data_IF_828325743272
#
_entry.id   IF_828325743272
#
_cell.length_a   1.000
_cell.length_b   1.000
_cell.length_c   1.000
_cell.angle_alpha   90.00
_cell.angle_beta   90.00
_cell.angle_gamma   90.00
#
_symmetry.space_group_name_H-M   'P 1'
#
loop_
_entity.id
_entity.type
_entity.pdbx_description
1 polymer ?
2 non-polymer ?
3 non-polymer ?
4 water ?
#
# COMPACT_ATOMS: atom_id res chain seq x y z
N UNK A 32 -26.13 -13.93 6.28
CA UNK A 32 -25.48 -12.72 5.79
C UNK A 32 -23.97 -12.94 5.61
N UNK A 33 -23.34 -12.19 4.71
CA UNK A 33 -22.01 -12.58 4.25
C UNK A 33 -20.98 -12.38 5.37
N UNK A 34 -19.98 -13.23 5.34
CA UNK A 34 -18.84 -13.16 6.24
C UNK A 34 -17.70 -12.36 5.63
N UNK A 35 -16.93 -11.74 6.49
CA UNK A 35 -15.82 -10.91 6.03
C UNK A 35 -14.91 -11.67 5.10
N UNK A 36 -14.51 -12.93 5.50
CA UNK A 36 -13.60 -13.71 4.66
C UNK A 36 -14.20 -14.05 3.33
N UNK A 37 -15.51 -14.17 3.30
CA UNK A 37 -16.20 -14.52 2.07
C UNK A 37 -16.22 -13.34 1.10
N UNK A 38 -16.52 -12.13 1.58
CA UNK A 38 -16.43 -10.99 0.69
C UNK A 38 -15.00 -10.81 0.21
N UNK A 39 -14.03 -10.82 1.12
CA UNK A 39 -12.67 -10.55 0.74
C UNK A 39 -12.11 -11.56 -0.25
N UNK A 40 -12.45 -12.83 -0.08
CA UNK A 40 -11.98 -13.82 -1.04
C UNK A 40 -12.76 -13.80 -2.32
N UNK A 41 -14.01 -13.43 -2.36
CA UNK A 41 -14.67 -13.23 -3.59
C UNK A 41 -14.04 -12.09 -4.38
N UNK A 42 -13.78 -10.96 -3.69
CA UNK A 42 -13.06 -9.88 -4.34
C UNK A 42 -11.73 -10.36 -4.88
N UNK A 43 -10.97 -11.07 -4.07
CA UNK A 43 -9.66 -11.54 -4.50
C UNK A 43 -9.79 -12.49 -5.68
N UNK A 44 -10.80 -13.37 -5.68
CA UNK A 44 -10.93 -14.32 -6.81
C UNK A 44 -11.16 -13.54 -8.10
N UNK A 45 -12.07 -12.58 -8.07
CA UNK A 45 -12.35 -11.79 -9.26
C UNK A 45 -11.17 -10.93 -9.69
N UNK A 46 -10.38 -10.43 -8.75
CA UNK A 46 -9.17 -9.68 -9.09
C UNK A 46 -8.07 -10.57 -9.66
N UNK A 47 -7.93 -11.80 -9.15
CA UNK A 47 -6.94 -12.73 -9.71
C UNK A 47 -7.24 -13.01 -11.17
N UNK A 48 -8.51 -13.02 -11.56
CA UNK A 48 -8.84 -13.14 -12.97
C UNK A 48 -8.33 -11.94 -13.79
N UNK A 49 -8.49 -10.71 -13.26
CA UNK A 49 -7.97 -9.52 -13.92
C UNK A 49 -6.45 -9.62 -14.08
N UNK A 50 -5.76 -10.12 -13.09
CA UNK A 50 -4.31 -10.30 -13.13
C UNK A 50 -3.89 -11.48 -14.00
N UNK A 51 -4.81 -12.29 -14.47
CA UNK A 51 -4.48 -13.39 -15.38
C UNK A 51 -3.91 -14.57 -14.70
N UNK A 52 -4.07 -14.72 -13.40
CA UNK A 52 -3.57 -15.84 -12.66
C UNK A 52 -4.42 -17.07 -12.92
N UNK A 53 -3.76 -18.22 -12.86
CA UNK A 53 -4.46 -19.49 -13.08
C UNK A 53 -5.43 -19.77 -11.92
N UNK A 54 -6.36 -20.70 -12.18
CA UNK A 54 -7.24 -21.13 -11.11
C UNK A 54 -6.45 -21.76 -9.95
N UNK A 55 -5.37 -22.47 -10.23
CA UNK A 55 -4.55 -23.03 -9.15
C UNK A 55 -3.94 -21.93 -8.29
N UNK A 56 -3.35 -20.94 -8.91
CA UNK A 56 -2.72 -19.89 -8.11
C UNK A 56 -3.80 -19.10 -7.33
N UNK A 57 -4.96 -18.87 -7.95
CA UNK A 57 -6.07 -18.18 -7.26
C UNK A 57 -6.50 -18.93 -6.02
N UNK A 58 -6.57 -20.26 -6.13
CA UNK A 58 -6.85 -21.08 -4.96
C UNK A 58 -5.76 -20.97 -3.90
N UNK A 59 -4.52 -20.99 -4.27
CA UNK A 59 -3.48 -20.81 -3.27
C UNK A 59 -3.66 -19.47 -2.54
N UNK A 60 -3.90 -18.40 -3.28
CA UNK A 60 -3.88 -17.09 -2.65
C UNK A 60 -5.17 -16.81 -1.90
N UNK A 61 -6.32 -17.30 -2.31
CA UNK A 61 -7.49 -17.17 -1.49
C UNK A 61 -7.33 -17.88 -0.14
N UNK A 62 -6.64 -19.02 -0.14
CA UNK A 62 -6.39 -19.70 1.12
C UNK A 62 -5.50 -18.87 2.04
N UNK A 63 -4.43 -18.32 1.48
CA UNK A 63 -3.52 -17.46 2.24
C UNK A 63 -4.27 -16.26 2.84
N UNK A 64 -5.18 -15.64 2.05
CA UNK A 64 -5.90 -14.48 2.59
C UNK A 64 -6.81 -14.89 3.74
N UNK A 65 -7.53 -16.01 3.63
CA UNK A 65 -8.36 -16.48 4.75
C UNK A 65 -7.50 -16.73 5.97
N UNK A 66 -6.43 -17.48 5.79
CA UNK A 66 -5.57 -17.76 6.92
C UNK A 66 -5.08 -16.50 7.59
N UNK A 67 -4.74 -15.48 6.81
CA UNK A 67 -4.16 -14.28 7.38
C UNK A 67 -5.20 -13.48 8.16
N UNK A 68 -6.49 -13.62 7.85
CA UNK A 68 -7.51 -12.95 8.66
C UNK A 68 -7.79 -13.68 9.95
N UNK A 69 -7.34 -14.91 10.12
CA UNK A 69 -7.59 -15.66 11.37
C UNK A 69 -9.09 -15.82 11.64
N UNK A 70 -9.51 -15.67 12.91
CA UNK A 70 -10.91 -15.88 13.23
C UNK A 70 -11.79 -14.83 12.60
N UNK A 71 -11.20 -13.68 12.21
CA UNK A 71 -12.02 -12.65 11.57
C UNK A 71 -12.57 -13.08 10.20
N UNK A 72 -11.99 -14.11 9.59
CA UNK A 72 -12.55 -14.57 8.33
C UNK A 72 -14.00 -14.98 8.49
N UNK A 73 -14.38 -15.55 9.66
CA UNK A 73 -15.72 -16.05 9.90
C UNK A 73 -16.68 -15.06 10.45
N UNK A 74 -16.28 -13.81 10.54
CA UNK A 74 -17.04 -12.77 11.23
C UNK A 74 -18.15 -12.23 10.30
N UNK A 75 -19.42 -12.18 10.73
CA UNK A 75 -20.46 -11.55 9.93
C UNK A 75 -20.13 -10.09 9.64
N UNK A 76 -20.49 -9.67 8.43
CA UNK A 76 -20.32 -8.27 8.07
C UNK A 76 -21.36 -7.35 8.71
N UNK A 77 -22.36 -7.95 9.37
CA UNK A 77 -23.31 -7.15 10.13
C UNK A 77 -22.78 -6.74 11.47
N UNK A 78 -21.67 -7.24 11.92
CA UNK A 78 -21.03 -6.77 13.13
C UNK A 78 -19.96 -5.71 12.80
N UNK A 79 -19.56 -4.91 13.78
CA UNK A 79 -18.51 -3.92 13.55
C UNK A 79 -17.22 -4.57 13.03
N UNK A 80 -16.34 -3.77 12.43
CA UNK A 80 -15.02 -4.28 12.07
C UNK A 80 -14.31 -4.87 13.27
N UNK A 81 -13.42 -5.84 13.05
CA UNK A 81 -12.73 -6.46 14.19
C UNK A 81 -11.75 -5.53 14.85
N UNK A 82 -11.18 -4.60 14.08
CA UNK A 82 -10.31 -3.57 14.63
C UNK A 82 -10.58 -2.25 13.94
N UNK A 83 -10.28 -1.14 14.61
CA UNK A 83 -10.39 0.14 13.96
C UNK A 83 -9.12 0.49 13.19
N UNK A 84 -8.74 -0.42 12.30
CA UNK A 84 -7.44 -0.38 11.66
C UNK A 84 -7.31 0.84 10.77
N UNK A 85 -6.08 1.35 10.70
CA UNK A 85 -5.73 2.42 9.80
C UNK A 85 -5.49 1.87 8.38
N UNK A 86 -5.57 0.58 8.15
CA UNK A 86 -5.31 0.01 6.83
C UNK A 86 -6.26 0.57 5.79
N UNK A 87 -7.49 0.88 6.18
CA UNK A 87 -8.45 1.46 5.26
C UNK A 87 -9.37 2.40 6.02
N UNK A 88 -10.07 3.28 5.31
CA UNK A 88 -10.89 4.28 5.97
C UNK A 88 -12.08 3.68 6.68
N UNK A 89 -12.66 2.59 6.22
CA UNK A 89 -13.78 1.95 6.87
C UNK A 89 -13.36 0.80 7.79
N UNK A 90 -12.06 0.63 7.98
CA UNK A 90 -11.50 -0.38 8.89
C UNK A 90 -11.63 -1.77 8.37
N UNK A 91 -11.86 -1.95 7.06
CA UNK A 91 -11.69 -3.27 6.53
C UNK A 91 -10.21 -3.63 6.63
N UNK A 92 -9.86 -4.80 7.13
CA UNK A 92 -8.43 -5.12 7.27
C UNK A 92 -7.82 -5.74 5.99
N UNK A 93 -8.31 -5.32 4.84
CA UNK A 93 -7.85 -5.77 3.52
C UNK A 93 -7.88 -4.55 2.61
N UNK A 94 -6.90 -4.43 1.70
CA UNK A 94 -6.89 -3.46 0.61
C UNK A 94 -6.18 -4.12 -0.58
N UNK A 95 -6.54 -3.79 -1.80
CA UNK A 95 -5.90 -4.32 -2.98
C UNK A 95 -5.14 -3.24 -3.70
N UNK A 96 -4.16 -3.64 -4.50
CA UNK A 96 -3.54 -2.71 -5.43
C UNK A 96 -3.23 -3.42 -6.71
N UNK A 97 -3.28 -2.65 -7.79
CA UNK A 97 -3.00 -3.14 -9.15
C UNK A 97 -2.01 -2.23 -9.84
N UNK A 98 -0.85 -2.82 -10.18
CA UNK A 98 0.27 -2.12 -10.79
C UNK A 98 0.26 -2.39 -12.29
N UNK A 99 -0.03 -1.38 -13.05
CA UNK A 99 -0.25 -1.45 -14.49
C UNK A 99 1.03 -1.19 -15.26
N UNK A 100 1.20 -1.98 -16.34
CA UNK A 100 2.32 -1.88 -17.27
C UNK A 100 1.77 -2.02 -18.68
N UNK A 101 2.39 -1.35 -19.66
CA UNK A 101 1.94 -1.53 -21.05
C UNK A 101 2.07 -2.98 -21.52
N UNK A 102 1.02 -3.43 -22.15
CA UNK A 102 1.06 -4.68 -22.89
C UNK A 102 0.97 -5.94 -22.08
N UNK A 103 0.48 -5.85 -20.85
CA UNK A 103 0.32 -7.05 -20.07
C UNK A 103 -0.69 -6.78 -18.96
N UNK A 104 -1.12 -7.86 -18.33
CA UNK A 104 -2.08 -7.71 -17.25
C UNK A 104 -1.41 -7.08 -16.02
N UNK A 105 -2.19 -6.40 -15.18
CA UNK A 105 -1.60 -5.74 -14.02
C UNK A 105 -1.15 -6.71 -12.96
N UNK A 106 -0.20 -6.30 -12.19
CA UNK A 106 0.30 -7.05 -11.05
C UNK A 106 -0.59 -6.77 -9.81
N UNK A 107 -1.05 -7.81 -9.15
CA UNK A 107 -1.98 -7.71 -8.04
C UNK A 107 -1.26 -7.93 -6.72
N UNK A 108 -1.59 -7.09 -5.74
CA UNK A 108 -1.12 -7.19 -4.39
C UNK A 108 -2.31 -7.10 -3.45
N UNK A 109 -2.23 -7.79 -2.33
CA UNK A 109 -3.26 -7.64 -1.29
C UNK A 109 -2.54 -7.29 0.01
N UNK A 110 -3.04 -6.30 0.72
CA UNK A 110 -2.54 -5.84 2.00
C UNK A 110 -3.53 -6.23 3.07
N UNK A 111 -3.05 -6.82 4.14
CA UNK A 111 -3.91 -7.37 5.20
C UNK A 111 -3.31 -7.01 6.54
N UNK A 112 -4.18 -6.89 7.55
CA UNK A 112 -3.78 -6.75 8.95
C UNK A 112 -3.99 -8.12 9.62
N UNK A 113 -2.97 -8.95 9.73
CA UNK A 113 -3.23 -10.33 10.12
C UNK A 113 -3.57 -10.45 11.60
N UNK A 114 -3.26 -9.46 12.41
CA UNK A 114 -3.66 -9.46 13.82
C UNK A 114 -4.99 -8.80 14.12
N UNK A 115 -5.78 -8.55 13.08
CA UNK A 115 -7.01 -7.80 13.25
C UNK A 115 -7.99 -8.43 14.25
N UNK A 116 -8.01 -9.75 14.40
CA UNK A 116 -8.94 -10.34 15.39
C UNK A 116 -8.62 -9.91 16.82
N UNK A 117 -7.39 -9.57 17.07
CA UNK A 117 -7.03 -9.07 18.38
C UNK A 117 -7.52 -7.68 18.67
N UNK A 118 -8.15 -7.00 17.71
CA UNK A 118 -8.73 -5.73 18.00
C UNK A 118 -7.73 -4.59 18.13
N UNK A 119 -8.11 -3.62 18.94
CA UNK A 119 -7.41 -2.36 19.03
C UNK A 119 -6.29 -2.33 20.06
N UNK A 120 -6.08 -3.43 20.79
CA UNK A 120 -4.89 -3.60 21.62
C UNK A 120 -3.68 -3.81 20.71
N UNK A 121 -2.84 -2.78 20.58
CA UNK A 121 -1.77 -2.84 19.58
C UNK A 121 -0.71 -3.87 19.92
N UNK A 122 -0.42 -4.10 21.21
CA UNK A 122 0.54 -5.15 21.52
C UNK A 122 0.05 -6.51 21.11
N UNK A 123 -1.23 -6.82 21.37
CA UNK A 123 -1.76 -8.13 20.99
C UNK A 123 -1.95 -8.23 19.48
N UNK A 124 -2.35 -7.13 18.83
CA UNK A 124 -2.53 -7.11 17.38
C UNK A 124 -1.18 -7.34 16.70
N UNK A 125 -0.15 -6.66 17.22
CA UNK A 125 1.19 -6.88 16.69
C UNK A 125 1.72 -8.28 16.90
N UNK A 126 1.48 -8.81 18.09
CA UNK A 126 1.95 -10.17 18.37
C UNK A 126 1.27 -11.20 17.51
N UNK A 127 -0.06 -11.06 17.32
CA UNK A 127 -0.76 -11.94 16.42
C UNK A 127 -0.33 -11.79 14.96
N UNK A 128 -0.07 -10.55 14.51
CA UNK A 128 0.41 -10.33 13.15
C UNK A 128 1.75 -10.98 12.91
N UNK A 129 2.66 -10.83 13.89
CA UNK A 129 3.95 -11.49 13.80
C UNK A 129 3.81 -13.01 13.68
N UNK A 130 2.93 -13.61 14.48
CA UNK A 130 2.76 -15.07 14.38
C UNK A 130 2.32 -15.48 12.98
N UNK A 131 1.35 -14.77 12.40
CA UNK A 131 0.91 -15.11 11.08
C UNK A 131 2.01 -14.98 10.05
N UNK A 132 2.83 -13.92 10.14
CA UNK A 132 3.92 -13.75 9.22
C UNK A 132 4.97 -14.85 9.37
N UNK A 133 5.28 -15.23 10.60
CA UNK A 133 6.25 -16.33 10.76
C UNK A 133 5.74 -17.64 10.18
N UNK A 134 4.45 -17.90 10.30
CA UNK A 134 3.86 -19.09 9.67
C UNK A 134 4.04 -19.05 8.15
N UNK A 135 3.75 -17.92 7.53
CA UNK A 135 4.01 -17.76 6.11
C UNK A 135 5.47 -18.03 5.77
N UNK A 136 6.37 -17.38 6.49
CA UNK A 136 7.79 -17.49 6.14
C UNK A 136 8.24 -18.94 6.20
N UNK A 137 7.84 -19.66 7.24
CA UNK A 137 8.21 -21.06 7.40
C UNK A 137 7.69 -21.88 6.22
N UNK A 138 6.48 -21.58 5.77
CA UNK A 138 5.89 -22.33 4.68
C UNK A 138 6.63 -22.12 3.38
N UNK A 139 7.13 -20.91 3.11
CA UNK A 139 7.74 -20.62 1.85
C UNK A 139 9.25 -20.61 1.91
N UNK A 140 9.83 -20.85 3.08
CA UNK A 140 11.27 -20.88 3.17
C UNK A 140 11.92 -19.52 3.24
N UNK A 141 11.22 -18.53 3.75
CA UNK A 141 11.76 -17.19 3.90
C UNK A 141 12.41 -17.07 5.27
N UNK A 142 13.53 -16.37 5.32
CA UNK A 142 14.22 -16.11 6.58
C UNK A 142 13.59 -14.92 7.26
N UNK A 143 13.36 -15.04 8.57
CA UNK A 143 12.85 -13.95 9.38
C UNK A 143 13.94 -13.29 10.23
N UNK A 144 15.21 -13.55 9.92
CA UNK A 144 16.32 -13.08 10.74
C UNK A 144 16.34 -11.56 10.79
N UNK A 145 16.14 -10.91 9.65
CA UNK A 145 16.09 -9.46 9.61
C UNK A 145 14.90 -8.90 10.39
N UNK A 146 13.72 -9.51 10.26
CA UNK A 146 12.58 -9.08 11.06
C UNK A 146 12.80 -9.31 12.56
N UNK A 147 13.39 -10.45 12.93
CA UNK A 147 13.61 -10.70 14.35
C UNK A 147 14.52 -9.62 14.95
N UNK A 148 15.51 -9.19 14.19
CA UNK A 148 16.47 -8.18 14.63
C UNK A 148 15.81 -6.84 14.83
N UNK A 149 14.69 -6.56 14.15
CA UNK A 149 13.98 -5.28 14.28
C UNK A 149 12.84 -5.31 15.28
N UNK A 150 12.52 -6.47 15.85
CA UNK A 150 11.32 -6.64 16.68
C UNK A 150 11.32 -5.73 17.90
N UNK A 151 12.44 -5.62 18.64
CA UNK A 151 12.41 -4.80 19.82
C UNK A 151 12.16 -3.33 19.48
N UNK A 152 12.51 -2.91 18.26
CA UNK A 152 12.36 -1.53 17.86
C UNK A 152 10.92 -1.20 17.47
N UNK A 153 10.22 -2.15 16.83
CA UNK A 153 8.87 -1.95 16.30
C UNK A 153 7.74 -2.52 17.12
N UNK A 154 8.06 -3.32 18.15
CA UNK A 154 7.09 -3.99 19.00
C UNK A 154 7.50 -3.81 20.46
N UNK A 155 7.56 -2.56 20.94
CA UNK A 155 7.81 -2.32 22.36
C UNK A 155 6.61 -2.73 23.19
N UNK A 156 6.80 -2.72 24.52
CA UNK A 156 5.80 -3.29 25.42
C UNK A 156 4.47 -2.52 25.39
N UNK A 157 4.51 -1.20 25.27
CA UNK A 157 3.33 -0.34 25.24
C UNK A 157 3.35 0.49 23.95
N UNK A 158 3.11 -0.14 22.82
CA UNK A 158 3.26 0.53 21.51
C UNK A 158 2.23 1.63 21.28
N UNK A 159 2.64 2.64 20.50
CA UNK A 159 1.73 3.67 20.03
C UNK A 159 1.25 3.34 18.62
N UNK A 160 0.13 3.93 18.27
CA UNK A 160 -0.49 3.74 16.96
C UNK A 160 0.27 4.45 15.87
N UNK A 161 -0.25 4.40 14.64
CA UNK A 161 -1.62 3.94 14.29
C UNK A 161 -1.69 2.53 13.80
N UNK A 162 -0.59 1.77 13.76
CA UNK A 162 -0.61 0.39 13.33
C UNK A 162 0.45 -0.33 14.11
N UNK A 163 0.36 -1.66 14.10
CA UNK A 163 1.40 -2.55 14.61
C UNK A 163 2.05 -3.34 13.50
N UNK A 164 1.28 -4.04 12.66
CA UNK A 164 1.84 -4.79 11.57
C UNK A 164 0.80 -5.06 10.51
N UNK A 165 1.15 -4.77 9.26
CA UNK A 165 0.39 -5.21 8.12
C UNK A 165 1.29 -6.07 7.25
N UNK A 166 0.70 -6.93 6.41
CA UNK A 166 1.44 -7.77 5.50
C UNK A 166 0.95 -7.51 4.10
N UNK A 167 1.86 -7.24 3.20
CA UNK A 167 1.57 -7.06 1.81
C UNK A 167 2.03 -8.29 1.02
N UNK A 168 1.13 -8.87 0.23
CA UNK A 168 1.38 -10.09 -0.52
C UNK A 168 1.29 -9.75 -2.01
N UNK A 169 2.41 -9.95 -2.69
CA UNK A 169 2.52 -9.79 -4.12
C UNK A 169 2.09 -11.11 -4.73
N UNK A 170 1.00 -11.08 -5.48
CA UNK A 170 0.37 -12.33 -5.93
C UNK A 170 0.86 -12.73 -7.31
N UNK A 171 2.04 -13.34 -7.30
CA UNK A 171 2.80 -13.68 -8.48
C UNK A 171 2.37 -15.02 -9.04
N UNK A 172 2.56 -15.19 -10.35
CA UNK A 172 2.35 -16.50 -10.92
C UNK A 172 3.24 -17.52 -10.21
N UNK A 173 2.69 -18.70 -9.98
CA UNK A 173 3.41 -19.74 -9.31
C UNK A 173 2.88 -20.07 -7.93
N UNK A 174 2.15 -19.15 -7.30
CA UNK A 174 1.55 -19.48 -6.03
C UNK A 174 2.41 -19.21 -4.82
N UNK A 175 3.62 -18.75 -5.03
CA UNK A 175 4.48 -18.30 -3.94
C UNK A 175 4.55 -16.77 -4.05
N UNK A 176 3.98 -16.04 -3.10
CA UNK A 176 3.90 -14.58 -3.20
C UNK A 176 5.17 -13.92 -2.72
N UNK A 177 5.39 -12.69 -3.18
CA UNK A 177 6.29 -11.79 -2.44
C UNK A 177 5.64 -11.37 -1.13
N UNK A 178 6.42 -11.27 -0.06
CA UNK A 178 5.92 -10.92 1.27
C UNK A 178 6.68 -9.69 1.78
N UNK A 179 5.95 -8.60 2.13
CA UNK A 179 6.52 -7.45 2.78
C UNK A 179 5.77 -7.21 4.07
N UNK A 180 6.51 -6.72 5.06
CA UNK A 180 5.94 -6.42 6.36
C UNK A 180 5.97 -4.92 6.59
N UNK A 181 4.81 -4.33 6.79
CA UNK A 181 4.69 -2.91 7.08
C UNK A 181 4.68 -2.69 8.55
N UNK A 182 5.63 -1.91 9.03
CA UNK A 182 5.88 -1.62 10.44
C UNK A 182 5.69 -0.13 10.72
N UNK A 183 5.56 0.23 11.99
CA UNK A 183 5.24 1.56 12.43
C UNK A 183 6.42 2.33 13.00
N UNK A 184 7.02 3.24 12.27
CA UNK A 184 8.13 4.06 12.87
C UNK A 184 7.75 4.80 14.11
N UNK A 185 6.46 5.11 14.33
CA UNK A 185 5.99 5.81 15.51
C UNK A 185 5.67 4.89 16.70
N UNK A 186 6.05 3.64 16.63
CA UNK A 186 5.71 2.70 17.69
C UNK A 186 6.19 3.15 19.07
N UNK A 187 7.32 3.84 19.11
CA UNK A 187 7.94 4.35 20.35
C UNK A 187 7.52 5.77 20.64
N UNK A 188 6.55 6.30 19.91
CA UNK A 188 6.09 7.69 19.96
C UNK A 188 6.39 8.38 18.64
N UNK A 189 5.52 9.28 18.21
CA UNK A 189 5.80 10.03 16.99
C UNK A 189 7.10 10.84 17.07
N UNK A 190 7.44 11.33 18.25
CA UNK A 190 8.65 12.11 18.37
C UNK A 190 9.90 11.28 18.20
N UNK A 191 9.79 9.94 18.26
CA UNK A 191 10.92 9.03 18.08
C UNK A 191 10.89 8.32 16.71
N UNK A 192 10.03 8.77 15.79
CA UNK A 192 9.92 8.11 14.49
C UNK A 192 11.22 8.21 13.69
N UNK A 193 11.83 9.42 13.55
CA UNK A 193 13.05 9.53 12.76
C UNK A 193 14.15 8.67 13.38
N UNK A 194 14.29 8.69 14.69
CA UNK A 194 15.29 7.90 15.39
C UNK A 194 15.08 6.42 15.16
N UNK A 195 13.80 5.99 15.14
CA UNK A 195 13.46 4.58 14.93
C UNK A 195 13.82 4.14 13.52
N UNK A 196 13.52 4.98 12.52
CA UNK A 196 13.89 4.68 11.14
C UNK A 196 15.41 4.65 10.96
N UNK A 197 16.12 5.64 11.52
CA UNK A 197 17.59 5.64 11.43
C UNK A 197 18.17 4.35 11.99
N UNK A 198 17.68 3.95 13.15
CA UNK A 198 18.20 2.73 13.79
C UNK A 198 17.85 1.48 12.98
N UNK A 199 16.62 1.39 12.43
CA UNK A 199 16.29 0.25 11.62
C UNK A 199 17.23 0.14 10.45
N UNK A 200 17.46 1.23 9.72
CA UNK A 200 18.30 1.20 8.56
C UNK A 200 19.73 0.79 8.96
N UNK A 201 20.21 1.24 10.11
CA UNK A 201 21.56 0.87 10.55
C UNK A 201 21.61 -0.63 10.80
N UNK A 202 20.60 -1.16 11.48
CA UNK A 202 20.58 -2.60 11.78
C UNK A 202 20.53 -3.45 10.53
N UNK A 203 19.90 -2.98 9.48
CA UNK A 203 19.82 -3.67 8.21
C UNK A 203 21.07 -3.48 7.38
N UNK A 204 22.04 -2.68 7.82
CA UNK A 204 23.26 -2.52 7.04
C UNK A 204 23.17 -1.45 6.00
N UNK A 205 22.08 -0.68 5.99
CA UNK A 205 21.94 0.43 5.05
C UNK A 205 22.38 1.71 5.74
N UNK A 206 23.70 1.79 5.88
CA UNK A 206 24.27 2.77 6.77
C UNK A 206 24.30 4.19 6.22
N UNK A 207 24.05 4.39 4.94
CA UNK A 207 23.95 5.73 4.37
C UNK A 207 22.51 6.10 3.95
N UNK A 208 21.58 5.18 4.12
CA UNK A 208 20.23 5.36 3.55
C UNK A 208 19.45 6.48 4.23
N UNK A 209 19.54 6.59 5.55
CA UNK A 209 18.72 7.59 6.24
C UNK A 209 19.07 8.97 5.78
N UNK A 210 20.35 9.30 5.72
CA UNK A 210 20.77 10.62 5.29
C UNK A 210 20.53 10.85 3.83
N UNK A 211 20.28 9.81 3.05
CA UNK A 211 19.94 9.94 1.64
C UNK A 211 18.50 10.41 1.40
N UNK A 212 17.62 10.28 2.40
CA UNK A 212 16.19 10.61 2.23
C UNK A 212 15.98 12.12 2.13
N UNK A 213 14.99 12.58 1.40
CA UNK A 213 14.60 13.99 1.48
C UNK A 213 13.95 14.30 2.82
N UNK A 214 13.84 15.57 3.16
CA UNK A 214 13.10 16.02 4.33
C UNK A 214 11.63 15.61 4.19
N UNK A 215 10.94 15.51 5.33
CA UNK A 215 9.56 15.13 5.32
C UNK A 215 8.90 15.63 6.57
N UNK A 216 7.57 15.49 6.58
CA UNK A 216 6.75 15.82 7.72
C UNK A 216 6.35 14.62 8.56
N UNK A 217 6.80 13.45 8.22
CA UNK A 217 6.53 12.24 8.99
C UNK A 217 7.04 11.03 8.25
N UNK A 218 7.10 9.94 8.99
CA UNK A 218 7.55 8.66 8.54
C UNK A 218 6.45 7.63 8.78
N UNK A 219 5.46 7.56 7.92
CA UNK A 219 4.28 6.71 8.26
C UNK A 219 4.55 5.23 8.31
N UNK A 220 5.40 4.70 7.42
CA UNK A 220 5.63 3.23 7.33
C UNK A 220 7.08 2.95 7.01
N UNK A 221 7.54 1.81 7.53
CA UNK A 221 8.74 1.13 7.02
C UNK A 221 8.30 -0.23 6.55
N UNK A 222 8.66 -0.64 5.35
CA UNK A 222 8.26 -1.93 4.82
C UNK A 222 9.52 -2.72 4.54
N UNK A 223 9.55 -3.94 5.04
CA UNK A 223 10.70 -4.83 4.90
C UNK A 223 10.26 -6.03 4.05
N UNK A 224 10.98 -6.33 2.96
CA UNK A 224 10.72 -7.56 2.21
C UNK A 224 11.26 -8.77 2.95
N UNK A 225 10.47 -9.83 3.03
CA UNK A 225 10.90 -11.02 3.79
C UNK A 225 11.56 -12.06 2.96
N UNK A 226 11.73 -11.82 1.69
CA UNK A 226 12.57 -12.71 0.89
C UNK A 226 13.98 -12.94 1.44
N UNK A 227 14.75 -13.80 0.76
CA UNK A 227 16.07 -14.25 1.21
C UNK A 227 17.20 -13.45 0.58
N UNK A 228 17.08 -12.13 0.54
CA UNK A 228 17.98 -11.28 -0.25
C UNK A 228 19.26 -10.94 0.52
N UNK A 229 20.37 -10.89 -0.21
CA UNK A 229 21.67 -10.64 0.41
C UNK A 229 21.72 -9.25 1.06
N UNK A 230 21.37 -8.22 0.29
CA UNK A 230 21.13 -6.91 0.90
C UNK A 230 19.65 -6.79 1.17
N UNK A 231 19.26 -6.44 2.41
CA UNK A 231 17.83 -6.35 2.74
C UNK A 231 17.16 -5.34 1.86
N UNK A 232 15.92 -5.64 1.53
CA UNK A 232 15.12 -4.79 0.66
C UNK A 232 14.10 -4.07 1.52
N UNK A 233 14.28 -2.75 1.65
CA UNK A 233 13.53 -1.96 2.64
C UNK A 233 13.01 -0.68 1.95
N UNK A 234 11.77 -0.29 2.29
CA UNK A 234 11.10 0.88 1.72
C UNK A 234 10.75 1.80 2.87
N UNK A 235 11.06 3.09 2.71
CA UNK A 235 10.72 4.12 3.66
C UNK A 235 9.65 4.99 3.04
N UNK A 236 8.50 5.12 3.73
CA UNK A 236 7.45 6.03 3.35
C UNK A 236 7.53 7.31 4.14
N UNK A 237 7.38 8.44 3.43
CA UNK A 237 7.47 9.78 3.96
C UNK A 237 6.20 10.53 3.63
N UNK A 238 5.76 11.34 4.60
CA UNK A 238 4.56 12.19 4.45
C UNK A 238 4.99 13.62 4.15
N UNK A 239 4.30 14.28 3.22
CA UNK A 239 4.66 15.63 2.82
C UNK A 239 3.38 16.45 2.81
N UNK A 240 3.36 17.44 3.68
CA UNK A 240 2.20 18.33 3.78
C UNK A 240 2.35 19.46 2.77
N UNK A 241 1.29 19.75 2.07
CA UNK A 241 1.29 20.87 1.16
C UNK A 241 2.17 20.81 -0.06
N UNK A 242 2.35 19.60 -0.61
CA UNK A 242 3.23 19.35 -1.77
C UNK A 242 2.65 20.02 -3.03
N UNK A 243 3.52 20.61 -3.86
CA UNK A 243 3.19 21.10 -5.17
C UNK A 243 3.67 20.14 -6.28
N UNK A 244 3.23 20.40 -7.49
CA UNK A 244 3.65 19.56 -8.61
C UNK A 244 5.17 19.58 -8.79
N UNK A 245 5.78 20.77 -8.72
CA UNK A 245 7.23 20.85 -8.79
C UNK A 245 7.91 20.05 -7.68
N UNK A 246 7.39 20.10 -6.49
CA UNK A 246 7.94 19.32 -5.40
C UNK A 246 7.93 17.83 -5.70
N UNK A 247 6.85 17.36 -6.34
CA UNK A 247 6.74 15.94 -6.67
C UNK A 247 7.88 15.47 -7.54
N UNK A 248 8.34 16.33 -8.44
CA UNK A 248 9.48 16.03 -9.29
C UNK A 248 10.84 16.20 -8.64
N UNK A 249 10.92 16.89 -7.51
CA UNK A 249 12.20 17.13 -6.84
C UNK A 249 12.46 16.26 -5.62
N UNK A 250 11.45 15.56 -5.10
CA UNK A 250 11.64 14.64 -3.97
C UNK A 250 12.33 13.32 -4.27
N UNK A 251 12.43 12.82 -5.50
CA UNK A 251 13.21 11.60 -5.69
C UNK A 251 14.64 11.74 -5.19
N UNK A 252 15.17 10.63 -4.68
CA UNK A 252 16.59 10.59 -4.33
C UNK A 252 17.25 9.42 -4.98
N UNK A 253 16.49 8.61 -5.72
CA UNK A 253 17.01 7.40 -6.31
C UNK A 253 17.97 7.77 -7.41
N UNK A 254 18.89 6.85 -7.65
CA UNK A 254 19.70 6.99 -8.84
C UNK A 254 19.17 5.98 -9.84
N UNK A 255 18.94 6.41 -11.08
CA UNK A 255 19.10 7.73 -11.67
C UNK A 255 17.79 8.57 -11.44
N UNK A 256 17.83 9.88 -11.55
CA UNK A 256 16.65 10.68 -11.20
C UNK A 256 15.53 10.46 -12.21
N UNK A 257 14.30 10.25 -11.77
CA UNK A 257 13.20 10.08 -12.72
C UNK A 257 12.79 11.40 -13.39
N UNK A 258 12.05 11.30 -14.49
CA UNK A 258 11.61 12.47 -15.26
C UNK A 258 10.81 13.43 -14.40
N UNK A 259 11.30 14.65 -14.27
CA UNK A 259 10.58 15.67 -13.52
C UNK A 259 9.27 15.99 -14.19
N UNK A 260 9.28 16.13 -15.49
CA UNK A 260 8.08 16.52 -16.21
C UNK A 260 6.99 15.48 -16.05
N UNK A 261 7.34 14.22 -16.16
CA UNK A 261 6.36 13.16 -16.05
C UNK A 261 5.79 13.15 -14.62
N UNK A 262 6.62 13.39 -13.59
CA UNK A 262 6.11 13.48 -12.23
C UNK A 262 5.17 14.65 -12.00
N UNK A 263 5.56 15.82 -12.51
CA UNK A 263 4.72 16.99 -12.38
C UNK A 263 3.38 16.76 -13.08
N UNK A 264 3.40 16.18 -14.27
CA UNK A 264 2.15 15.95 -14.98
C UNK A 264 1.26 14.97 -14.21
N UNK A 265 1.85 13.90 -13.68
CA UNK A 265 1.08 12.94 -12.92
C UNK A 265 0.44 13.59 -11.70
N UNK A 266 1.21 14.40 -10.96
CA UNK A 266 0.66 15.09 -9.81
C UNK A 266 -0.51 15.99 -10.18
N UNK A 267 -0.38 16.77 -11.24
CA UNK A 267 -1.45 17.66 -11.63
C UNK A 267 -2.68 16.89 -12.08
N UNK A 268 -2.48 15.78 -12.82
CA UNK A 268 -3.64 14.99 -13.23
C UNK A 268 -4.31 14.33 -12.04
N UNK A 269 -3.55 13.73 -11.18
CA UNK A 269 -4.16 13.03 -10.06
C UNK A 269 -4.81 13.98 -9.08
N UNK A 270 -4.29 15.17 -8.95
CA UNK A 270 -4.85 16.12 -8.00
C UNK A 270 -5.80 17.11 -8.60
N UNK A 271 -6.01 17.07 -9.90
CA UNK A 271 -6.75 18.11 -10.60
C UNK A 271 -6.25 19.49 -10.18
N UNK A 272 -4.97 19.72 -10.50
CA UNK A 272 -4.26 20.97 -10.16
C UNK A 272 -3.56 21.38 -11.44
N UNK A 273 -4.31 21.72 -12.48
CA UNK A 273 -3.69 21.99 -13.78
C UNK A 273 -2.93 23.32 -13.81
N UNK A 274 -2.05 23.38 -14.81
CA UNK A 274 -1.57 24.58 -15.53
C UNK A 274 -0.11 24.36 -15.97
N UNK A 283 1.36 26.50 -10.04
CA UNK A 283 1.64 27.84 -9.53
C UNK A 283 1.32 27.95 -8.04
N UNK A 284 0.04 28.05 -7.68
CA UNK A 284 -0.36 28.13 -6.28
C UNK A 284 -0.98 26.83 -5.76
N UNK A 285 -1.16 25.82 -6.61
CA UNK A 285 -1.87 24.60 -6.19
C UNK A 285 -1.00 23.70 -5.32
N UNK A 286 -1.62 23.19 -4.25
CA UNK A 286 -0.97 22.33 -3.26
C UNK A 286 -1.95 21.26 -2.80
N UNK A 287 -1.43 20.11 -2.34
CA UNK A 287 -2.31 19.10 -1.77
C UNK A 287 -2.18 19.23 -0.26
N UNK A 288 -3.02 20.11 0.31
CA UNK A 288 -2.98 20.54 1.69
C UNK A 288 -4.06 19.89 2.56
N UNK A 289 -4.87 19.00 2.00
CA UNK A 289 -5.68 18.13 2.84
C UNK A 289 -4.91 16.87 3.20
N UNK A 290 -5.48 15.72 2.92
CA UNK A 290 -4.72 14.48 3.09
C UNK A 290 -3.39 14.57 2.32
N UNK A 291 -2.25 14.29 2.95
CA UNK A 291 -0.96 14.54 2.27
C UNK A 291 -0.52 13.49 1.26
N UNK A 292 0.28 13.99 0.25
CA UNK A 292 0.94 13.06 -0.63
C UNK A 292 2.03 12.40 0.15
N UNK A 293 2.29 11.16 -0.23
CA UNK A 293 3.42 10.40 0.32
C UNK A 293 4.47 10.15 -0.74
N UNK A 294 5.72 10.03 -0.34
CA UNK A 294 6.75 9.44 -1.21
C UNK A 294 7.26 8.16 -0.55
N UNK A 295 7.71 7.22 -1.36
CA UNK A 295 8.33 6.01 -0.85
C UNK A 295 9.70 5.95 -1.52
N UNK A 296 10.68 5.52 -0.75
CA UNK A 296 12.09 5.47 -1.16
C UNK A 296 12.54 4.05 -0.86
N UNK A 297 12.88 3.30 -1.87
CA UNK A 297 13.24 1.89 -1.75
C UNK A 297 14.75 1.67 -1.87
N UNK A 298 15.25 0.82 -1.02
CA UNK A 298 16.68 0.47 -0.99
C UNK A 298 16.80 -1.01 -1.22
N UNK A 299 17.63 -1.39 -2.20
CA UNK A 299 17.82 -2.80 -2.54
C UNK A 299 19.27 -3.23 -2.50
N UNK A 300 20.20 -2.33 -2.24
CA UNK A 300 21.62 -2.69 -2.17
C UNK A 300 22.26 -1.59 -1.35
N UNK A 301 23.41 -1.92 -0.71
CA UNK A 301 23.97 -1.00 0.25
C UNK A 301 25.14 -0.20 -0.27
N UNK A 302 25.71 -0.63 -1.41
CA UNK A 302 26.98 -0.07 -1.87
C UNK A 302 26.80 1.34 -2.41
N UNK A 303 25.70 1.61 -3.15
CA UNK A 303 25.57 2.94 -3.70
C UNK A 303 25.28 3.94 -2.62
N UNK A 304 24.60 3.52 -1.55
CA UNK A 304 24.18 4.50 -0.60
C UNK A 304 22.97 5.30 -0.97
N UNK A 305 22.30 4.99 -2.10
CA UNK A 305 21.20 5.72 -2.63
C UNK A 305 19.99 4.80 -2.79
N UNK A 306 18.75 5.32 -2.78
CA UNK A 306 17.60 4.47 -3.09
C UNK A 306 17.67 4.04 -4.53
N UNK A 307 17.07 2.92 -4.85
CA UNK A 307 16.87 2.44 -6.18
C UNK A 307 15.47 2.65 -6.70
N UNK A 308 14.54 3.12 -5.84
CA UNK A 308 13.16 3.38 -6.25
C UNK A 308 12.63 4.65 -5.62
N UNK A 309 11.62 5.16 -6.31
CA UNK A 309 10.86 6.30 -5.81
C UNK A 309 9.44 6.08 -6.29
N UNK A 310 8.47 6.17 -5.38
CA UNK A 310 7.05 6.19 -5.75
C UNK A 310 6.41 7.45 -5.17
N UNK A 311 5.57 8.10 -5.97
CA UNK A 311 4.77 9.22 -5.50
C UNK A 311 3.35 8.71 -5.33
N UNK A 312 2.82 8.86 -4.16
CA UNK A 312 1.46 8.39 -3.79
C UNK A 312 0.52 9.57 -3.60
N UNK A 313 -0.51 9.69 -4.39
CA UNK A 313 -1.46 10.80 -4.27
C UNK A 313 -2.77 10.27 -3.70
N UNK A 314 -3.26 10.79 -2.56
CA UNK A 314 -4.52 10.29 -1.93
C UNK A 314 -5.71 10.91 -2.64
N UNK A 315 -6.02 10.35 -3.81
CA UNK A 315 -6.97 10.94 -4.71
C UNK A 315 -8.34 11.02 -4.06
N UNK A 316 -8.66 10.12 -3.10
CA UNK A 316 -9.94 10.11 -2.40
C UNK A 316 -10.25 11.37 -1.64
N UNK A 317 -9.28 12.18 -1.33
CA UNK A 317 -9.58 13.39 -0.58
C UNK A 317 -9.70 14.61 -1.49
N UNK A 318 -9.55 14.46 -2.80
CA UNK A 318 -9.51 15.56 -3.79
C UNK A 318 -10.46 15.35 -4.95
N UNK A 319 -11.49 14.54 -4.70
CA UNK A 319 -12.57 14.33 -5.67
C UNK A 319 -13.92 14.40 -4.96
N UNK A 320 -14.97 14.55 -5.75
CA UNK A 320 -16.31 14.49 -5.19
C UNK A 320 -16.84 13.06 -5.04
N UNK A 321 -16.34 12.13 -5.86
CA UNK A 321 -16.82 10.76 -5.87
C UNK A 321 -15.89 9.94 -6.75
N UNK A 322 -16.10 8.61 -6.72
CA UNK A 322 -15.23 7.72 -7.43
C UNK A 322 -15.35 7.79 -8.95
N UNK A 323 -16.42 8.37 -9.49
CA UNK A 323 -16.43 8.64 -10.93
C UNK A 323 -15.29 9.57 -11.31
N UNK A 324 -15.05 10.61 -10.48
CA UNK A 324 -13.97 11.52 -10.74
C UNK A 324 -12.61 10.87 -10.48
N UNK A 325 -12.49 10.09 -9.40
CA UNK A 325 -11.22 9.42 -9.15
C UNK A 325 -10.88 8.48 -10.29
N UNK A 326 -11.90 7.79 -10.83
CA UNK A 326 -11.67 6.92 -11.99
C UNK A 326 -11.23 7.73 -13.20
N UNK A 327 -11.87 8.85 -13.44
CA UNK A 327 -11.46 9.67 -14.58
C UNK A 327 -9.99 10.04 -14.50
N UNK A 328 -9.53 10.37 -13.30
CA UNK A 328 -8.10 10.71 -13.14
C UNK A 328 -7.21 9.49 -13.36
N UNK A 329 -7.60 8.36 -12.82
CA UNK A 329 -6.87 7.11 -13.08
C UNK A 329 -6.81 6.75 -14.56
N UNK A 330 -7.91 6.92 -15.26
CA UNK A 330 -7.95 6.63 -16.70
C UNK A 330 -7.03 7.56 -17.46
N UNK A 331 -7.02 8.84 -17.08
CA UNK A 331 -6.13 9.80 -17.71
C UNK A 331 -4.64 9.45 -17.49
N UNK A 332 -4.26 9.14 -16.23
CA UNK A 332 -2.88 8.75 -15.99
C UNK A 332 -2.51 7.52 -16.81
N UNK A 333 -3.37 6.50 -16.77
CA UNK A 333 -3.09 5.27 -17.52
C UNK A 333 -2.92 5.56 -19.00
N UNK A 334 -3.77 6.36 -19.56
CA UNK A 334 -3.65 6.71 -20.99
C UNK A 334 -2.29 7.38 -21.28
N UNK A 335 -1.88 8.29 -20.40
CA UNK A 335 -0.63 8.99 -20.60
C UNK A 335 0.55 8.04 -20.55
N UNK A 336 0.43 6.94 -19.82
CA UNK A 336 1.48 5.96 -19.66
C UNK A 336 1.28 4.71 -20.55
N UNK A 337 0.40 4.79 -21.51
CA UNK A 337 0.28 3.67 -22.47
C UNK A 337 -0.04 2.35 -21.78
N UNK A 338 -0.84 2.39 -20.71
CA UNK A 338 -1.34 1.16 -20.08
C UNK A 338 -2.87 1.11 -20.31
N UNK A 339 -3.41 -0.11 -20.48
CA UNK A 339 -4.83 -0.27 -20.86
C UNK A 339 -5.75 -0.12 -19.66
N UNK A 340 -6.72 0.80 -19.74
CA UNK A 340 -7.67 1.01 -18.63
C UNK A 340 -8.89 0.03 -18.56
N UNK A 341 -9.19 -0.80 -19.60
CA UNK A 341 -10.22 -1.79 -19.46
C UNK A 341 -9.98 -2.68 -18.26
N UNK A 342 -8.72 -2.98 -17.97
CA UNK A 342 -8.42 -3.79 -16.80
C UNK A 342 -8.77 -3.08 -15.49
N UNK A 343 -8.59 -1.76 -15.46
CA UNK A 343 -9.00 -0.99 -14.29
C UNK A 343 -10.50 -1.12 -14.09
N UNK A 344 -11.27 -0.98 -15.15
CA UNK A 344 -12.71 -1.12 -15.01
C UNK A 344 -13.11 -2.50 -14.54
N UNK A 345 -12.44 -3.55 -15.04
CA UNK A 345 -12.71 -4.91 -14.54
C UNK A 345 -12.31 -5.06 -13.08
N UNK A 346 -11.27 -4.37 -12.65
CA UNK A 346 -10.84 -4.44 -11.25
C UNK A 346 -11.84 -3.74 -10.33
N UNK A 347 -12.39 -2.59 -10.73
CA UNK A 347 -13.34 -1.91 -9.90
C UNK A 347 -14.61 -2.73 -9.76
N UNK A 348 -15.08 -3.30 -10.87
CA UNK A 348 -16.27 -4.16 -10.81
C UNK A 348 -15.99 -5.41 -9.98
N UNK A 349 -14.78 -5.91 -10.01
CA UNK A 349 -14.42 -7.06 -9.15
C UNK A 349 -14.60 -6.77 -7.67
N UNK A 350 -14.31 -5.55 -7.21
CA UNK A 350 -14.45 -5.25 -5.78
C UNK A 350 -15.84 -4.77 -5.38
N UNK A 351 -16.54 -4.10 -6.28
CA UNK A 351 -17.85 -3.58 -5.89
C UNK A 351 -18.81 -3.47 -7.06
N UNK A 352 -20.09 -3.74 -6.86
CA UNK A 352 -21.06 -3.53 -7.93
C UNK A 352 -21.64 -2.13 -7.92
N UNK A 353 -21.31 -1.28 -6.95
CA UNK A 353 -22.01 -0.03 -6.90
C UNK A 353 -21.63 0.91 -8.03
N UNK A 354 -22.51 1.83 -8.34
CA UNK A 354 -22.12 2.93 -9.21
C UNK A 354 -21.00 3.76 -8.57
N UNK A 355 -19.99 4.11 -9.36
CA UNK A 355 -18.85 4.83 -8.79
C UNK A 355 -19.27 6.15 -8.20
N UNK A 356 -20.20 6.83 -8.85
CA UNK A 356 -20.62 8.14 -8.40
C UNK A 356 -21.39 8.16 -7.08
N UNK A 357 -21.80 7.00 -6.57
CA UNK A 357 -22.62 6.91 -5.36
C UNK A 357 -21.74 6.94 -4.09
N UNK A 358 -20.44 7.15 -4.17
CA UNK A 358 -19.56 7.17 -3.00
C UNK A 358 -18.18 7.63 -3.37
N UNK A 359 -17.31 7.71 -2.38
CA UNK A 359 -15.95 8.15 -2.55
C UNK A 359 -15.07 7.26 -1.70
N UNK A 360 -13.85 7.04 -2.16
CA UNK A 360 -12.90 6.23 -1.43
C UNK A 360 -12.64 4.83 -1.96
N UNK A 361 -13.37 4.40 -2.98
CA UNK A 361 -13.08 3.12 -3.58
C UNK A 361 -11.67 3.13 -4.14
N UNK A 362 -11.34 4.15 -4.92
CA UNK A 362 -9.96 4.38 -5.38
C UNK A 362 -9.30 5.21 -4.29
N UNK A 363 -8.44 4.63 -3.50
CA UNK A 363 -7.87 5.27 -2.33
C UNK A 363 -6.68 6.16 -2.67
N UNK A 364 -5.80 5.69 -3.56
CA UNK A 364 -4.57 6.35 -3.93
C UNK A 364 -4.30 6.02 -5.37
N UNK A 365 -3.60 6.89 -6.02
CA UNK A 365 -2.96 6.68 -7.31
C UNK A 365 -1.47 6.89 -7.13
N UNK A 366 -0.63 6.03 -7.70
CA UNK A 366 0.82 6.10 -7.46
C UNK A 366 1.57 5.94 -8.77
N UNK A 367 2.68 6.66 -8.89
CA UNK A 367 3.60 6.53 -10.03
C UNK A 367 4.87 5.93 -9.48
N UNK A 368 5.28 4.78 -10.02
CA UNK A 368 6.25 3.91 -9.39
C UNK A 368 7.50 3.80 -10.26
N UNK A 369 8.63 4.26 -9.78
CA UNK A 369 9.89 4.21 -10.51
C UNK A 369 10.85 3.31 -9.76
N UNK A 370 11.61 2.54 -10.55
CA UNK A 370 12.58 1.61 -9.99
C UNK A 370 13.75 1.48 -10.95
N UNK A 371 14.94 1.47 -10.38
CA UNK A 371 16.20 1.50 -11.15
C UNK A 371 16.22 0.32 -12.09
N UNK A 372 16.35 0.63 -13.39
CA UNK A 372 16.54 -0.42 -14.37
C UNK A 372 15.29 -1.15 -14.73
N UNK A 373 14.13 -0.74 -14.20
CA UNK A 373 12.87 -1.40 -14.48
C UNK A 373 11.87 -0.41 -15.07
N UNK A 374 10.84 -0.89 -15.75
CA UNK A 374 9.89 0.03 -16.36
C UNK A 374 8.99 0.68 -15.31
N UNK A 375 8.58 1.88 -15.61
CA UNK A 375 7.69 2.62 -14.71
C UNK A 375 6.29 2.02 -14.69
N UNK A 376 5.67 2.01 -13.49
CA UNK A 376 4.32 1.47 -13.36
C UNK A 376 3.40 2.54 -12.79
N UNK A 377 2.13 2.43 -13.11
CA UNK A 377 1.04 3.22 -12.45
C UNK A 377 0.29 2.24 -11.57
N UNK A 378 0.17 2.53 -10.28
CA UNK A 378 -0.50 1.67 -9.32
C UNK A 378 -1.77 2.34 -8.84
N UNK A 379 -2.88 1.59 -8.83
CA UNK A 379 -4.18 2.01 -8.30
C UNK A 379 -4.45 1.21 -7.04
N UNK A 380 -4.72 1.90 -5.91
CA UNK A 380 -5.07 1.25 -4.66
C UNK A 380 -6.58 1.22 -4.58
N UNK A 381 -7.14 0.02 -4.45
CA UNK A 381 -8.59 -0.25 -4.51
C UNK A 381 -9.08 -0.80 -3.18
N UNK A 382 -10.03 -0.08 -2.59
CA UNK A 382 -10.58 -0.45 -1.29
C UNK A 382 -11.56 -1.61 -1.38
N UNK A 383 -11.65 -2.37 -0.27
CA UNK A 383 -12.63 -3.44 -0.18
C UNK A 383 -14.02 -2.91 0.12
N UNK A 384 -14.16 -1.87 0.91
CA UNK A 384 -15.46 -1.28 1.25
C UNK A 384 -16.36 -2.33 1.88
N UNK A 385 -15.82 -3.11 2.79
CA UNK A 385 -16.64 -4.15 3.39
C UNK A 385 -17.57 -3.60 4.47
N UNK A 386 -17.29 -2.45 5.02
CA UNK A 386 -18.02 -1.89 6.15
C UNK A 386 -18.76 -0.60 5.85
N UNK A 387 -18.22 0.29 5.02
CA UNK A 387 -18.89 1.56 4.72
C UNK A 387 -18.52 2.04 3.35
N UNK A 388 -19.45 2.72 2.70
CA UNK A 388 -19.20 3.50 1.51
C UNK A 388 -19.31 4.95 1.93
N UNK A 389 -18.22 5.69 1.83
CA UNK A 389 -18.28 7.09 2.21
C UNK A 389 -19.16 7.85 1.22
N UNK A 390 -19.92 8.84 1.66
CA UNK A 390 -20.84 9.51 0.75
C UNK A 390 -20.13 10.41 -0.24
N UNK A 391 -20.74 10.60 -1.39
CA UNK A 391 -20.20 11.58 -2.31
C UNK A 391 -20.37 12.98 -1.77
N UNK A 392 -19.52 13.89 -2.27
CA UNK A 392 -19.44 15.27 -1.81
C UNK A 392 -19.94 16.22 -2.90
N UNK A 393 -20.56 17.31 -2.46
CA UNK A 393 -21.05 18.32 -3.41
C UNK A 393 -19.89 19.09 -4.04
N UNK A 394 -18.83 19.29 -3.29
CA UNK A 394 -17.63 19.99 -3.75
C UNK A 394 -16.41 19.16 -3.40
N UNK A 395 -15.27 19.48 -4.02
CA UNK A 395 -14.04 18.87 -3.54
C UNK A 395 -13.77 19.55 -2.19
X LIG B 1 -3.19 2.68 3.24
X LIG B 1 -2.75 3.96 2.52
X LIG B 1 -3.13 2.77 4.75
X LIG B 1 -2.34 1.54 2.82
X LIG B 1 -4.61 2.36 2.83
X LIG B 1 -1.37 4.23 2.83
X LIG B 1 -3.95 3.78 5.25
X LIG B 1 -2.21 1.41 1.39
X LIG B 1 -3.37 4.79 2.82
X LIG B 1 -2.86 3.83 1.44
X LIG B 1 -2.10 2.97 5.06
X LIG B 1 -3.43 1.82 5.18
X LIG B 1 -1.35 1.66 3.25
X LIG B 1 -2.76 0.62 3.21
X LIG B 1 -4.72 2.22 1.83
X LIG B 1 -5.31 2.96 3.25
X LIG B 1 -4.78 1.45 3.23
X LIG B 1 -1.09 5.04 2.36
X LIG B 1 -4.42 4.22 4.50
X LIG B 1 -1.64 0.64 1.18
X LIG C 1 25.39 13.06 4.28
#
# INVERSE_FOLDING_TARGET
MGSSHHHHHHSSGLVPRGSHMGGPMSGFHSGEALLGDLATGQLTRLCEVAGLTEADTAAYTGVLIESLGTSAGRPLSLPPPSRTFLSDDHTPVEFSLAFLPGRAPHLRVLVEPGCSSGDDLAENGRAGLRAVHTMADRWGFSTEQLDRLEDLFFPSSPEGPLALWCALELRSGGVPGVKVYLNPAANGADRAAETVREALARLGHLQAFDALPRADGFPFLALDLGDWDAPRVKIYLKHLGMSAADAGSLPRMSPAPSREQLEEFFRTAGDLPAPGDPGPTEDTGRLAGRPALTCHSFTETATGRPSGYTLHVPVRDYVRHDGEARDRAVAVLREHDMDSAALDRALAAVSPRPLSDGVGLIAYLALVHQRGRPTRVTVYVSSEAYEVRPPRETVPTRDRARARL
TRS C C1 C2 C3 N O1 O2 O3 H11 H12 H21 H22 H31 H32 HN1 HN2 HN3 HO1 HO2 HO3
MG MG
#
